data_IF_742939146556
#
_entry.id   IF_742939146556
#
_cell.length_a   1.000
_cell.length_b   1.000
_cell.length_c   1.000
_cell.angle_alpha   90.00
_cell.angle_beta   90.00
_cell.angle_gamma   90.00
#
_symmetry.space_group_name_H-M   'P 1'
#
loop_
_entity.id
_entity.type
_entity.pdbx_description
1 polymer ?
#
# COMPACT_ATOMS: atom_id res chain seq x y z
N UNK A 1 7.73 4.10 16.93
CA UNK A 1 6.19 4.51 16.30
C UNK A 1 6.88 3.86 14.84
N UNK A 2 6.47 2.65 14.61
CA UNK A 2 6.04 1.87 13.51
C UNK A 2 4.78 2.28 12.80
N UNK A 3 4.97 3.36 11.96
CA UNK A 3 3.50 3.83 11.13
C UNK A 3 2.64 3.24 10.52
N UNK A 4 3.37 2.06 10.21
CA UNK A 4 2.61 1.48 8.83
C UNK A 4 3.00 0.27 9.61
N UNK A 5 1.91 -0.48 9.70
CA UNK A 5 1.75 -2.01 9.76
C UNK A 5 2.27 -2.24 8.29
N UNK A 6 3.78 -3.23 8.09
CA UNK A 6 4.21 -3.73 7.01
C UNK A 6 3.26 -4.88 6.40
N UNK A 7 4.10 -4.83 4.80
CA UNK A 7 2.81 -6.09 4.09
C UNK A 7 2.70 -7.47 4.98
N UNK A 8 3.48 -7.76 5.99
CA UNK A 8 3.51 -8.87 6.39
C UNK A 8 2.73 -9.34 7.33
N UNK A 9 1.48 -8.09 7.71
CA UNK A 9 -0.05 -7.77 8.35
C UNK A 9 -1.14 -8.17 7.65
N UNK A 10 -1.03 -8.02 6.36
CA UNK A 10 -1.73 -8.52 4.97
C UNK A 10 -3.03 -7.20 5.51
N UNK A 11 -2.70 -6.09 5.96
CA UNK A 11 -3.60 -4.72 6.35
C UNK A 11 -3.63 -3.81 5.28
N UNK A 12 -4.76 -3.51 4.92
CA UNK A 12 -4.63 -2.01 4.18
C UNK A 12 -3.67 -0.73 5.17
N UNK A 13 -2.67 -0.27 4.43
CA UNK A 13 -2.22 1.01 5.17
C UNK A 13 -3.00 2.45 5.03
N UNK A 14 -4.59 1.75 4.79
CA UNK A 14 -5.07 3.37 5.52
C UNK A 14 -4.81 3.42 6.35
N UNK A 15 -4.65 5.16 6.86
CA UNK A 15 -4.83 5.06 8.73
C UNK A 15 -6.25 4.66 9.31
N UNK A 16 -6.21 4.12 10.08
CA UNK A 16 -7.12 3.74 11.09
C UNK A 16 -8.02 2.50 10.14
N UNK A 17 -7.27 2.02 8.85
CA UNK A 17 -8.11 0.58 8.54
C UNK A 17 -7.48 -0.85 8.95
N UNK A 18 -8.16 -1.34 9.19
CA UNK A 18 -7.41 -2.72 9.99
C UNK A 18 -8.25 -4.05 8.89
N UNK A 19 -8.68 -3.68 7.46
CA UNK A 19 -9.26 -4.80 6.73
C UNK A 19 -7.96 -5.07 5.95
N UNK A 20 -8.55 -6.54 5.43
CA UNK A 20 -7.77 -7.54 4.67
C UNK A 20 -7.01 -6.72 3.62
N UNK A 21 -5.67 -6.26 3.10
CA UNK A 21 -5.60 -5.58 1.88
C UNK A 21 -5.60 -6.90 0.61
N UNK A 22 -6.43 -6.44 -0.50
CA UNK A 22 -6.42 -7.32 -1.62
C UNK A 22 -5.10 -7.30 -2.61
N UNK A 23 -4.61 -5.74 -2.86
CA UNK A 23 -3.56 -5.09 -3.27
C UNK A 23 -2.62 -4.39 -2.58
N UNK A 24 -1.49 -4.63 -3.37
CA UNK A 24 -0.13 -4.20 -2.77
C UNK A 24 0.04 -2.62 -3.95
N UNK A 25 0.31 -1.87 -3.70
CA UNK A 25 0.46 -0.45 -4.32
C UNK A 25 2.34 -0.33 -4.41
N UNK A 26 3.15 -0.68 -5.23
CA UNK A 26 3.99 0.10 -4.99
C UNK A 26 4.34 1.09 -5.78
N UNK A 27 5.38 2.13 -4.91
CA UNK A 27 5.14 3.47 -5.24
C UNK A 27 6.90 4.03 -5.05
N UNK A 28 7.56 4.98 -5.55
CA UNK A 28 8.67 5.56 -5.48
C UNK A 28 8.56 6.57 -5.36
N UNK A 29 9.73 7.23 -4.67
CA UNK A 29 9.71 8.74 -3.99
C UNK A 29 10.53 9.58 -4.82
N UNK A 30 9.97 10.12 -6.11
CA UNK A 30 11.14 11.05 -6.84
C UNK A 30 12.09 12.15 -6.05
N UNK A 31 11.65 12.58 -5.78
CA UNK A 31 11.93 13.39 -4.50
C UNK A 31 13.21 13.11 -3.88
N UNK A 32 13.45 11.55 -3.76
CA UNK A 32 14.33 10.92 -2.94
C UNK A 32 15.29 10.55 -4.72
N UNK A 33 16.35 10.87 -4.45
CA UNK A 33 17.27 10.14 -6.02
C UNK A 33 18.10 8.80 -5.65
N UNK A 34 18.29 8.69 -4.24
CA UNK A 34 18.71 7.21 -3.67
C UNK A 34 17.67 6.51 -3.63
N UNK A 35 16.20 6.86 -3.78
CA UNK A 35 14.71 6.11 -3.08
C UNK A 35 14.51 4.88 -3.60
N UNK A 36 14.76 3.72 -2.92
CA UNK A 36 14.29 2.64 -2.51
C UNK A 36 12.08 2.55 -3.25
N UNK A 37 11.64 1.75 -3.93
CA UNK A 37 10.86 1.87 -3.64
C UNK A 37 9.64 1.33 -2.76
N UNK A 38 8.74 1.87 -2.36
CA UNK A 38 7.94 1.27 -1.20
C UNK A 38 6.63 0.52 -1.25
N UNK A 39 6.46 -0.53 -0.91
CA UNK A 39 4.78 -0.86 -0.65
C UNK A 39 4.01 -0.43 0.50
N UNK A 40 2.66 -0.23 -0.37
CA UNK A 40 1.73 0.11 0.92
C UNK A 40 1.10 -1.12 0.14
N UNK A 41 0.02 -1.56 1.24
CA UNK A 41 -1.34 -2.49 1.04
C UNK A 41 -2.34 -2.23 1.13
N UNK A 42 -3.81 -2.29 0.11
CA UNK A 42 -4.97 -1.86 -0.13
C UNK A 42 -5.81 -2.47 -0.23
N UNK A 43 -6.92 -2.13 0.65
CA UNK A 43 -8.24 -3.02 0.32
C UNK A 43 -9.09 -2.48 -0.56
N UNK A 44 -9.88 -2.84 -1.24
CA UNK A 44 -10.56 -2.46 -2.73
C UNK A 44 -11.73 -1.28 -2.06
N UNK A 45 -12.28 -1.26 -0.62
CA UNK A 45 -12.61 0.35 -0.62
C UNK A 45 -11.92 1.66 -0.62
N UNK A 46 -10.33 1.50 -0.23
CA UNK A 46 -9.61 2.21 0.35
C UNK A 46 -8.71 2.60 -1.23
N UNK A 47 -8.58 1.74 -2.57
CA UNK A 47 -7.64 1.83 -3.15
C UNK A 47 -7.77 3.29 -4.17
N UNK A 48 -9.02 3.42 -4.32
CA UNK A 48 -9.74 4.75 -4.97
C UNK A 48 -9.20 6.21 -4.29
N UNK A 49 -9.26 5.77 -3.03
CA UNK A 49 -8.50 7.01 -1.66
C UNK A 49 -7.13 7.13 -2.03
N UNK A 50 -6.46 6.21 -2.11
CA UNK A 50 -5.04 5.71 -2.37
C UNK A 50 -4.58 6.25 -3.81
N UNK A 51 -5.14 6.26 -4.59
CA UNK A 51 -4.93 6.17 -5.85
C UNK A 51 -5.03 7.62 -6.26
N UNK A 52 -6.10 8.17 -5.99
CA UNK A 52 -6.02 9.99 -5.49
C UNK A 52 -5.07 10.30 -5.10
N UNK A 53 -4.57 9.93 -3.93
CA UNK A 53 -3.29 10.26 -2.89
C UNK A 53 -1.73 10.44 -3.93
N UNK A 54 -1.71 9.12 -5.10
CA UNK A 54 -1.09 9.64 -5.50
C UNK A 54 -0.69 10.08 -6.86
N UNK A 55 -2.28 10.07 -7.31
CA UNK A 55 -2.29 11.14 -8.60
C UNK A 55 -2.14 12.43 -8.26
N UNK A 56 -2.38 12.80 -7.12
CA UNK A 56 -2.91 13.93 -6.86
C UNK A 56 -1.01 14.90 -6.33
N UNK A 57 -0.01 13.98 -5.88
CA UNK A 57 1.29 14.17 -5.89
C UNK A 57 2.21 13.73 -6.79
N UNK A 58 1.57 13.47 -8.03
CA UNK A 58 2.11 12.89 -8.89
C UNK A 58 3.50 11.96 -8.93
N UNK A 59 3.32 11.14 -8.23
CA UNK A 59 4.25 9.67 -7.49
C UNK A 59 4.21 8.70 -8.72
N UNK A 60 4.54 8.26 -9.15
CA UNK A 60 4.90 6.97 -9.68
C UNK A 60 4.92 5.78 -8.61
N UNK A 61 3.40 5.01 -9.19
CA UNK A 61 2.83 3.90 -8.82
C UNK A 61 2.46 3.07 -9.31
N UNK A 62 2.49 1.30 -8.74
CA UNK A 62 1.82 0.28 -9.50
C UNK A 62 1.05 -0.23 -8.89
N UNK A 63 -0.06 -0.80 -9.01
CA UNK A 63 -1.19 -1.94 -8.15
C UNK A 63 -0.49 -2.96 -9.13
N UNK A 64 -0.33 -4.11 -7.64
CA UNK A 64 -0.60 -5.42 -8.06
C UNK A 64 -1.50 -6.21 -7.22
N UNK A 65 -2.39 -7.08 -7.49
CA UNK A 65 -2.98 -8.58 -6.87
C UNK A 65 -2.22 -8.95 -5.74
N UNK A 66 -2.84 -8.61 -4.69
CA UNK A 66 -1.80 -9.11 -3.49
C UNK A 66 -2.52 -10.31 -2.49
N UNK A 67 -2.70 -11.22 -2.91
CA UNK A 67 -3.74 -12.25 -2.38
C UNK A 67 -2.79 -12.32 -0.99
N UNK A 68 -3.93 -12.26 0.17
CA UNK A 68 -3.83 -12.60 1.62
C UNK A 68 -3.36 -14.19 2.14
N UNK A 69 -2.27 -14.56 1.66
CA UNK A 69 -2.38 -16.05 1.67
C UNK A 69 -2.91 -16.08 3.51
N UNK A 70 -3.88 -16.53 3.21
CA UNK A 70 -4.56 -16.98 4.97
C UNK A 70 -4.33 -18.68 5.19
N UNK A 71 -3.16 -18.60 5.37
CA UNK A 71 -1.87 -19.85 5.82
C UNK A 71 -2.68 -20.32 6.97
N UNK A 72 -3.44 -21.45 6.61
CA UNK A 72 -4.20 -22.52 7.98
C UNK A 72 -3.02 -22.28 8.89
N UNK A 73 -2.86 -21.89 9.95
CA UNK A 73 -2.29 -22.40 10.91
C UNK A 73 -3.18 -23.47 12.60
#
# INVERSE_FOLDING_TARGET
MALAKGPEQGVCSARGCTRRATLAIIWRNPAIHTGRTKTWLSCPEHLDHLKRYFTYRSFPYEVKPFPFEDGPG
#
